data_IF_873347862367
#
_entry.id   IF_873347862367
#
_cell.length_a   1.000
_cell.length_b   1.000
_cell.length_c   1.000
_cell.angle_alpha   90.00
_cell.angle_beta   90.00
_cell.angle_gamma   90.00
#
_symmetry.space_group_name_H-M   'P 1'
#
loop_
_entity.id
_entity.type
_entity.pdbx_description
1 polymer ?
#
# COMPACT_ATOMS: atom_id res chain seq x y z
N UNK A 1 2.80 -13.11 9.97
CA UNK A 1 4.54 -13.15 10.42
C UNK A 1 5.58 -12.61 8.99
N UNK A 2 6.54 -12.25 9.17
CA UNK A 2 6.95 -11.67 8.38
C UNK A 2 8.97 -12.04 8.32
N UNK A 3 9.69 -12.15 8.17
CA UNK A 3 11.21 -12.17 8.34
C UNK A 3 11.81 -10.87 7.54
N UNK A 4 12.76 -10.43 8.36
CA UNK A 4 13.40 -9.15 8.32
C UNK A 4 14.60 -9.53 7.18
N UNK A 5 14.86 -10.86 7.79
CA UNK A 5 16.48 -11.51 6.77
C UNK A 5 15.88 -13.16 6.51
N UNK A 6 16.10 -13.09 5.27
CA UNK A 6 15.30 -14.79 4.68
C UNK A 6 16.25 -15.81 5.52
N UNK A 7 15.21 -16.65 5.48
CA UNK A 7 15.51 -17.79 6.71
C UNK A 7 17.02 -18.60 5.61
N UNK A 8 17.95 -19.02 6.43
CA UNK A 8 18.76 -19.94 5.50
C UNK A 8 18.74 -20.89 4.89
N UNK A 9 18.53 -21.38 3.66
CA UNK A 9 18.38 -22.76 3.50
C UNK A 9 19.73 -23.34 3.37
N UNK A 10 19.25 -24.76 5.20
CA UNK A 10 20.36 -25.57 4.79
C UNK A 10 19.67 -26.80 4.26
N UNK A 11 21.21 -27.22 2.69
CA UNK A 11 20.28 -28.48 2.28
C UNK A 11 21.41 -29.31 3.31
N UNK A 12 20.26 -30.38 4.02
CA UNK A 12 21.36 -31.16 4.55
C UNK A 12 21.89 -32.20 4.01
N UNK A 13 23.19 -32.54 4.47
CA UNK A 13 24.03 -33.50 4.20
C UNK A 13 23.79 -34.61 3.63
N UNK A 14 24.31 -34.96 2.57
CA UNK A 14 24.12 -36.10 1.68
C UNK A 14 24.72 -37.39 2.50
N UNK A 15 24.17 -38.38 2.90
CA UNK A 15 24.87 -39.40 3.41
C UNK A 15 25.27 -40.64 2.58
N UNK A 16 25.17 -40.14 1.47
CA UNK A 16 25.16 -41.20 0.67
C UNK A 16 24.52 -42.47 0.19
N UNK A 17 23.72 -42.71 1.26
CA UNK A 17 22.57 -43.75 1.08
C UNK A 17 21.27 -42.87 0.63
N UNK A 18 20.50 -43.95 -0.68
CA UNK A 18 19.39 -43.54 -0.66
C UNK A 18 19.03 -42.40 -1.74
N UNK A 19 17.78 -41.68 -1.71
CA UNK A 19 17.82 -40.61 -2.71
C UNK A 19 18.65 -39.44 -1.85
N UNK A 20 19.45 -38.35 -2.85
CA UNK A 20 19.54 -37.32 -1.88
C UNK A 20 18.57 -36.05 -2.00
N UNK A 21 19.04 -35.31 -0.67
CA UNK A 21 17.44 -34.45 -0.24
C UNK A 21 17.02 -33.40 -1.39
N UNK A 22 16.16 -33.53 -2.14
CA UNK A 22 15.34 -32.75 -2.66
C UNK A 22 15.19 -31.21 -2.25
N UNK A 23 14.75 -31.78 -0.65
CA UNK A 23 14.10 -30.33 -0.20
C UNK A 23 14.97 -29.64 0.71
N UNK A 24 14.82 -28.44 0.43
CA UNK A 24 15.45 -27.37 1.28
C UNK A 24 14.99 -27.69 2.71
N UNK A 25 16.10 -27.60 3.78
CA UNK A 25 15.69 -27.53 5.56
C UNK A 25 15.96 -25.77 5.77
N UNK A 26 14.46 -25.08 6.27
CA UNK A 26 14.61 -23.84 6.68
C UNK A 26 14.87 -23.64 8.39
N UNK A 27 16.17 -23.16 8.65
CA UNK A 27 16.86 -23.13 10.23
C UNK A 27 15.14 -22.51 10.69
N UNK A 28 15.46 -23.21 12.17
CA UNK A 28 14.59 -22.99 13.39
C UNK A 28 13.79 -21.37 13.31
N UNK A 29 14.28 -19.83 12.48
CA UNK A 29 14.12 -18.87 12.83
C UNK A 29 12.94 -18.65 12.39
N UNK A 30 12.08 -18.31 14.38
CA UNK A 30 10.32 -17.79 14.03
C UNK A 30 10.16 -16.29 12.74
N UNK A 31 9.02 -16.51 12.62
CA UNK A 31 9.02 -15.10 11.88
C UNK A 31 8.53 -14.67 12.68
N UNK A 32 8.86 -12.90 12.67
CA UNK A 32 8.60 -12.09 13.75
C UNK A 32 7.29 -10.92 13.83
N UNK A 33 6.47 -10.63 14.10
CA UNK A 33 4.95 -10.07 13.68
C UNK A 33 5.56 -9.24 13.22
N UNK A 34 4.91 -7.84 12.26
CA UNK A 34 5.05 -6.48 11.76
C UNK A 34 5.83 -6.02 12.51
N UNK A 35 4.84 -6.01 13.75
CA UNK A 35 5.50 -4.81 15.59
C UNK A 35 6.38 -4.71 15.68
N UNK A 36 7.15 -6.53 15.72
CA UNK A 36 8.47 -7.03 16.05
C UNK A 36 9.42 -6.40 15.63
N UNK A 37 9.30 -6.36 13.73
CA UNK A 37 10.03 -5.99 12.68
C UNK A 37 10.50 -4.64 13.02
N UNK A 38 9.58 -4.40 13.14
CA UNK A 38 9.19 -2.38 13.45
C UNK A 38 9.75 -1.95 14.47
N UNK A 39 9.54 -2.67 15.76
CA UNK A 39 10.53 -2.38 16.78
C UNK A 39 12.04 -2.06 16.70
N UNK A 40 12.32 -3.11 15.59
CA UNK A 40 13.89 -3.16 15.45
C UNK A 40 14.45 -2.00 14.43
N UNK A 41 13.53 -0.97 14.02
CA UNK A 41 13.91 -0.54 12.67
C UNK A 41 14.12 1.07 13.04
N UNK A 42 15.08 1.35 12.27
CA UNK A 42 15.77 2.82 12.22
C UNK A 42 15.42 3.85 11.31
N UNK A 43 15.84 4.54 11.24
CA UNK A 43 15.25 5.65 9.75
C UNK A 43 14.03 5.97 9.60
N UNK A 44 13.52 6.54 10.88
CA UNK A 44 11.75 6.67 11.18
C UNK A 44 12.18 7.95 10.13
N UNK A 45 11.19 8.42 9.13
CA UNK A 45 11.32 9.63 8.19
C UNK A 45 9.84 10.43 8.39
N UNK A 46 10.28 12.08 8.88
CA UNK A 46 8.28 12.26 8.59
C UNK A 46 8.51 12.96 6.95
N UNK A 47 7.27 12.70 6.80
CA UNK A 47 6.31 12.95 5.27
C UNK A 47 5.23 13.44 5.28
N UNK A 48 5.49 14.62 4.57
CA UNK A 48 4.17 15.49 4.06
C UNK A 48 3.72 14.61 2.98
N UNK A 49 2.64 14.32 2.78
CA UNK A 49 1.85 13.60 1.88
C UNK A 49 0.37 14.36 1.31
N UNK A 50 -0.49 14.86 1.86
CA UNK A 50 -1.42 15.13 1.46
C UNK A 50 -1.70 17.17 2.15
N UNK A 51 -1.95 17.12 1.10
CA UNK A 51 -2.99 19.04 2.20
C UNK A 51 -4.34 18.83 2.82
N UNK A 52 -4.59 18.99 3.65
CA UNK A 52 -6.09 18.86 4.47
C UNK A 52 -6.71 20.13 4.54
N UNK A 53 -7.70 19.77 5.09
CA UNK A 53 -8.69 21.50 5.76
C UNK A 53 -7.53 22.43 6.36
N UNK A 54 -7.26 21.62 7.33
CA UNK A 54 -6.31 22.20 8.65
C UNK A 54 -5.14 21.81 8.39
N UNK A 55 -4.48 22.24 7.20
CA UNK A 55 -3.05 21.95 6.75
C UNK A 55 -2.28 20.68 6.33
N UNK A 56 -0.86 20.87 6.12
CA UNK A 56 -0.52 19.25 5.60
C UNK A 56 -0.58 18.34 6.75
N UNK A 57 -1.15 17.07 6.06
CA UNK A 57 -0.96 15.58 6.71
C UNK A 57 -0.04 15.40 6.91
N UNK A 58 0.52 15.02 8.06
CA UNK A 58 2.16 14.08 8.07
C UNK A 58 2.26 12.97 9.12
N UNK A 59 3.10 12.26 8.89
CA UNK A 59 3.20 11.19 10.17
C UNK A 59 4.71 10.51 9.87
N UNK A 60 4.76 9.91 10.39
CA UNK A 60 6.78 9.23 10.55
C UNK A 60 6.50 8.05 9.93
N UNK A 61 7.34 7.47 8.80
CA UNK A 61 7.22 6.47 8.19
C UNK A 61 8.28 5.48 8.01
N UNK A 62 8.24 4.25 8.13
CA UNK A 62 9.41 3.57 8.01
C UNK A 62 9.01 2.40 7.21
N UNK A 63 10.07 2.14 6.16
CA UNK A 63 9.74 1.13 5.31
C UNK A 63 11.28 0.29 5.35
N UNK A 64 10.64 -1.31 5.45
CA UNK A 64 11.50 -2.47 5.77
C UNK A 64 11.15 -3.40 4.21
N UNK A 65 12.26 -4.23 4.01
CA UNK A 65 12.54 -5.33 3.22
C UNK A 65 12.08 -6.73 4.15
N UNK A 66 11.29 -7.13 3.86
CA UNK A 66 10.40 -7.70 4.19
C UNK A 66 9.72 -9.32 3.49
N UNK A 67 10.17 -10.63 4.21
CA UNK A 67 9.65 -11.92 3.23
C UNK A 67 8.39 -12.21 4.03
N UNK A 68 6.87 -12.28 3.48
CA UNK A 68 5.81 -12.83 4.01
C UNK A 68 5.88 -14.21 4.56
N UNK A 69 5.71 -14.82 5.83
CA UNK A 69 6.06 -15.85 6.11
C UNK A 69 3.80 -16.88 6.19
N UNK A 70 3.23 -16.10 5.92
CA UNK A 70 1.93 -16.44 5.34
C UNK A 70 2.14 -17.43 4.16
N UNK A 71 1.31 -18.70 4.47
CA UNK A 71 1.80 -19.54 3.02
C UNK A 71 2.82 -20.27 2.65
N UNK A 72 3.73 -20.00 3.51
CA UNK A 72 5.10 -20.77 3.70
C UNK A 72 5.17 -22.21 3.71
N UNK A 73 5.66 -22.78 2.79
CA UNK A 73 5.98 -24.40 2.98
C UNK A 73 7.29 -24.71 3.23
N UNK A 74 7.16 -25.73 4.19
CA UNK A 74 8.75 -26.20 4.39
C UNK A 74 9.25 -27.13 3.30
N UNK A 75 10.42 -26.82 2.77
CA UNK A 75 11.43 -27.16 1.53
C UNK A 75 10.58 -26.15 0.17
N UNK A 76 9.81 -25.70 0.25
CA UNK A 76 9.84 -24.27 -0.90
C UNK A 76 10.54 -23.41 -0.83
N UNK A 77 11.30 -22.66 -1.43
CA UNK A 77 11.64 -21.08 -1.59
C UNK A 77 10.56 -20.35 -0.95
N UNK A 78 11.41 -19.46 0.30
CA UNK A 78 10.63 -18.11 0.60
C UNK A 78 9.76 -17.14 -0.31
N UNK A 79 8.96 -17.23 -0.05
CA UNK A 79 8.46 -15.92 -0.84
C UNK A 79 9.23 -14.67 -1.07
N UNK A 80 8.90 -13.95 -2.57
CA UNK A 80 9.47 -12.98 -2.43
C UNK A 80 9.64 -11.71 -1.21
N UNK A 81 10.27 -11.30 -1.35
CA UNK A 81 10.71 -9.81 0.14
C UNK A 81 10.10 -8.85 -0.96
N UNK A 82 9.22 -8.19 0.14
CA UNK A 82 7.63 -7.33 -0.24
C UNK A 82 8.45 -6.13 0.51
N UNK A 83 7.91 -5.03 0.38
CA UNK A 83 7.76 -3.53 0.97
C UNK A 83 7.01 -3.95 2.60
N UNK A 84 7.48 -3.63 3.70
CA UNK A 84 6.36 -3.56 5.00
C UNK A 84 6.63 -1.96 4.87
N UNK A 85 5.52 -1.06 4.81
CA UNK A 85 5.67 0.13 4.73
C UNK A 85 5.01 0.47 6.51
N UNK A 86 5.05 1.09 7.09
CA UNK A 86 4.31 1.56 8.56
C UNK A 86 4.15 3.01 9.10
N UNK A 87 3.21 3.48 9.14
CA UNK A 87 3.08 4.79 10.17
C UNK A 87 2.99 5.37 10.92
N UNK A 88 3.86 5.97 11.55
CA UNK A 88 3.38 6.43 12.84
C UNK A 88 3.03 7.55 12.87
N UNK A 89 1.73 7.89 13.43
CA UNK A 89 0.87 9.39 13.73
C UNK A 89 1.67 10.11 14.73
N UNK A 90 1.64 11.47 14.99
CA UNK A 90 2.76 12.06 16.44
C UNK A 90 1.91 11.96 17.37
N UNK A 91 0.71 11.75 17.48
CA UNK A 91 -0.52 11.58 18.34
C UNK A 91 -0.69 10.02 18.68
N UNK A 92 -0.13 9.47 18.50
CA UNK A 92 -0.17 8.25 18.57
C UNK A 92 0.78 7.45 19.43
N UNK A 93 1.11 6.67 20.75
CA UNK A 93 2.34 5.83 21.06
C UNK A 93 3.27 5.06 20.80
N UNK A 94 2.00 4.64 19.44
CA UNK A 94 2.71 3.54 18.61
C UNK A 94 2.16 3.80 17.17
N UNK A 95 3.58 2.67 16.61
CA UNK A 95 2.93 2.95 15.31
C UNK A 95 1.59 2.43 14.96
N UNK A 96 0.62 2.40 14.23
CA UNK A 96 -1.16 2.32 13.98
C UNK A 96 -1.51 1.25 12.38
N UNK A 97 -0.39 1.82 11.36
CA UNK A 97 -0.60 1.57 10.43
C UNK A 97 0.34 0.61 9.74
N UNK A 98 0.02 -0.65 8.66
CA UNK A 98 1.10 -1.13 8.47
C UNK A 98 0.26 -1.77 6.82
N UNK A 99 1.43 -1.20 6.07
CA UNK A 99 1.03 -2.38 4.85
C UNK A 99 2.17 -2.67 3.94
N UNK A 100 1.69 -4.19 3.49
CA UNK A 100 2.70 -4.64 2.27
C UNK A 100 2.61 -4.22 1.10
N UNK A 101 3.69 -4.21 0.49
CA UNK A 101 3.73 -3.39 -1.08
C UNK A 101 4.75 -4.57 -1.82
N UNK A 102 4.42 -4.98 -3.13
CA UNK A 102 5.19 -5.61 -3.82
C UNK A 102 5.75 -4.55 -5.32
N UNK A 103 6.28 -3.53 -4.97
CA UNK A 103 6.77 -2.87 -5.11
C UNK A 103 8.19 -3.02 -5.72
N UNK A 104 9.12 -2.36 -6.95
CA UNK A 104 10.25 -2.64 -6.95
C UNK A 104 11.43 -2.15 -5.71
N UNK A 105 12.60 -2.65 -5.78
CA UNK A 105 13.39 -2.35 -4.45
C UNK A 105 13.94 -0.98 -4.16
N UNK A 106 14.12 -0.74 -5.71
CA UNK A 106 14.72 0.84 -6.04
C UNK A 106 13.46 2.04 -5.61
N UNK A 107 12.07 1.44 -5.45
CA UNK A 107 10.90 2.65 -5.08
C UNK A 107 11.40 3.41 -3.72
N UNK A 108 11.66 4.85 -3.74
CA UNK A 108 12.22 5.65 -2.75
C UNK A 108 10.59 5.53 -1.70
N UNK A 109 11.03 6.29 -0.71
CA UNK A 109 10.09 6.01 0.77
C UNK A 109 8.80 6.51 0.32
N UNK A 110 8.92 8.39 -0.08
CA UNK A 110 7.83 8.89 -0.53
C UNK A 110 6.96 8.57 -1.67
N UNK A 111 7.48 7.52 -2.55
CA UNK A 111 6.68 6.81 -3.32
C UNK A 111 5.64 5.37 -2.72
N UNK A 112 6.50 5.11 -1.85
CA UNK A 112 5.81 3.99 -1.26
C UNK A 112 4.51 4.96 -0.61
N UNK A 113 4.85 6.01 0.44
CA UNK A 113 3.97 6.38 1.19
C UNK A 113 2.81 6.79 -0.28
N UNK A 114 2.54 7.41 -1.13
CA UNK A 114 1.97 8.09 -1.96
C UNK A 114 1.39 7.08 -2.42
N UNK A 115 1.18 5.44 -2.66
CA UNK A 115 0.71 4.66 -2.91
C UNK A 115 0.05 4.08 -2.02
N UNK A 116 0.11 3.91 -0.72
CA UNK A 116 -0.17 3.48 0.31
C UNK A 116 -1.56 4.67 0.67
N UNK A 117 -1.56 6.03 0.42
CA UNK A 117 -2.20 6.97 0.56
C UNK A 117 -3.38 7.38 -0.39
N UNK A 118 -2.99 6.68 -1.81
CA UNK A 118 -3.96 6.93 -3.09
C UNK A 118 -5.16 5.56 -2.35
N UNK A 119 -5.24 4.95 -1.59
CA UNK A 119 -6.55 4.19 -1.25
C UNK A 119 -7.76 4.84 -1.01
N UNK A 120 -7.14 6.29 0.38
CA UNK A 120 -8.29 7.10 0.56
C UNK A 120 -8.73 8.04 -0.59
N UNK A 121 -8.19 8.07 -1.96
CA UNK A 121 -8.79 9.06 -2.76
C UNK A 121 -9.99 7.51 -3.66
N UNK A 122 -9.66 6.48 -3.76
CA UNK A 122 -11.00 5.07 -3.78
C UNK A 122 -11.73 5.34 -3.33
N UNK A 123 -11.80 5.26 -1.51
CA UNK A 123 -12.68 5.58 -1.02
C UNK A 123 -13.96 6.72 -0.52
N UNK A 124 -12.63 8.41 -1.58
CA UNK A 124 -13.69 9.05 -1.51
C UNK A 124 -14.66 9.41 -2.94
N UNK A 125 -13.68 8.89 -3.80
CA UNK A 125 -14.78 9.26 -5.13
C UNK A 125 -15.98 8.05 -5.03
N UNK A 126 -15.75 6.46 -4.46
CA UNK A 126 -16.85 5.92 -4.19
C UNK A 126 -17.74 6.48 -3.16
N UNK A 127 -17.36 7.35 -1.92
CA UNK A 127 -18.14 8.08 -1.55
C UNK A 127 -19.29 9.13 -2.76
N UNK A 128 -18.55 9.76 -3.20
CA UNK A 128 -18.74 10.67 -4.00
C UNK A 128 -19.74 10.27 -5.21
N UNK A 129 -19.23 9.12 -5.90
CA UNK A 129 -20.48 8.47 -6.52
C UNK A 129 -21.47 7.96 -6.24
N UNK A 130 -21.92 7.72 -4.77
CA UNK A 130 -22.84 7.37 -4.13
C UNK A 130 -23.64 8.47 -3.40
N UNK A 131 -23.05 9.70 -3.00
CA UNK A 131 -23.92 10.36 -2.04
C UNK A 131 -24.12 11.54 -3.28
N UNK A 132 -23.33 11.74 -3.92
CA UNK A 132 -23.55 13.06 -4.83
C UNK A 132 -23.92 12.39 -6.02
N UNK A 133 -23.68 11.63 -6.69
CA UNK A 133 -23.91 11.17 -8.07
C UNK A 133 -24.99 10.03 -8.37
N UNK A 134 -25.28 9.96 -7.21
CA UNK A 134 -26.61 8.53 -6.89
C UNK A 134 -26.50 7.02 -7.36
N UNK A 135 -25.10 6.67 -7.41
CA UNK A 135 -24.94 5.42 -7.83
C UNK A 135 -25.80 4.37 -7.30
N UNK A 136 -25.77 4.53 -6.48
CA UNK A 136 -27.37 3.63 -5.49
C UNK A 136 -28.23 3.79 -5.35
N UNK A 137 -28.97 4.96 -6.24
CA UNK A 137 -30.44 5.35 -6.75
C UNK A 137 -31.07 4.63 -7.73
N UNK A 138 -30.06 3.80 -7.78
CA UNK A 138 -30.99 2.81 -8.99
C UNK A 138 -32.43 2.08 -8.29
N UNK A 139 -33.58 1.97 -8.78
CA UNK A 139 -34.38 1.21 -7.93
C UNK A 139 -35.05 0.57 -9.15
N UNK A 140 -34.23 0.39 -10.26
CA UNK A 140 -34.62 -0.21 -11.66
C UNK A 140 -34.40 -2.38 -11.64
N UNK A 141 -35.29 -2.85 -12.03
CA UNK A 141 -34.79 -4.68 -12.41
C UNK A 141 -34.52 -5.12 -13.44
N UNK A 142 -34.16 -3.65 -14.54
CA UNK A 142 -33.60 -4.24 -15.72
C UNK A 142 -32.36 -4.19 -15.48
N UNK A 143 -31.29 -5.76 -16.07
CA UNK A 143 -29.94 -5.22 -16.49
C UNK A 143 -29.77 -3.76 -17.57
N UNK A 144 -30.32 -3.52 -18.49
CA UNK A 144 -30.22 -2.89 -19.36
C UNK A 144 -29.73 -1.19 -18.64
N UNK A 145 -31.00 -1.44 -18.05
CA UNK A 145 -31.44 0.43 -17.46
C UNK A 145 -30.34 0.14 -16.47
N UNK A 146 -29.53 -0.47 -15.53
CA UNK A 146 -28.63 -0.42 -14.38
C UNK A 146 -27.44 -0.23 -15.21
N UNK A 147 -26.96 -0.87 -16.83
CA UNK A 147 -26.08 -0.42 -17.06
C UNK A 147 -25.60 1.21 -17.74
N UNK A 148 -27.44 1.88 -18.13
CA UNK A 148 -27.35 3.26 -19.02
C UNK A 148 -27.18 3.66 -17.41
N UNK A 149 -27.73 3.68 -16.38
CA UNK A 149 -27.60 4.07 -15.40
C UNK A 149 -26.43 4.54 -14.57
N UNK A 150 -25.27 2.82 -14.59
CA UNK A 150 -24.30 3.28 -14.44
C UNK A 150 -22.88 4.10 -15.22
N UNK A 151 -23.13 3.91 -16.58
CA UNK A 151 -22.43 4.90 -17.42
C UNK A 151 -22.63 6.13 -17.24
N UNK A 152 -24.21 6.61 -17.25
CA UNK A 152 -24.48 7.97 -17.04
C UNK A 152 -23.22 8.42 -15.63
N UNK A 153 -23.43 7.64 -14.39
CA UNK A 153 -22.85 8.23 -13.17
C UNK A 153 -21.36 8.23 -13.20
N UNK A 154 -20.67 7.01 -13.74
CA UNK A 154 -19.18 7.46 -14.22
C UNK A 154 -18.85 8.49 -15.31
N UNK A 155 -19.68 8.52 -16.41
CA UNK A 155 -19.54 9.71 -17.53
C UNK A 155 -19.38 11.33 -16.20
N UNK A 156 -20.63 11.70 -15.07
CA UNK A 156 -20.29 12.43 -14.99
C UNK A 156 -19.32 12.61 -13.79
N UNK A 157 -18.58 11.94 -13.09
CA UNK A 157 -17.74 11.25 -12.53
C UNK A 157 -16.63 12.08 -13.05
N UNK A 158 -16.36 10.92 -13.95
CA UNK A 158 -14.71 11.44 -14.88
C UNK A 158 -14.95 12.96 -15.49
N UNK A 159 -16.18 13.56 -16.25
CA UNK A 159 -16.18 15.25 -16.35
C UNK A 159 -15.91 16.08 -15.04
N UNK A 160 -16.51 15.85 -13.56
CA UNK A 160 -15.80 16.54 -12.70
C UNK A 160 -15.21 16.25 -12.30
N UNK A 161 -14.18 14.96 -12.15
CA UNK A 161 -12.76 15.04 -12.29
C UNK A 161 -12.12 15.30 -13.14
N UNK A 162 -12.18 15.49 -14.37
CA UNK A 162 -11.78 16.34 -15.63
C UNK A 162 -11.74 17.87 -15.39
N UNK A 163 -12.56 18.25 -14.64
CA UNK A 163 -12.81 20.05 -14.63
C UNK A 163 -11.85 20.22 -13.22
N UNK A 164 -11.93 19.29 -12.18
CA UNK A 164 -11.21 19.62 -10.70
C UNK A 164 -9.48 19.34 -11.32
N UNK A 165 -9.13 19.07 -12.31
CA UNK A 165 -7.78 18.73 -12.42
C UNK A 165 -7.70 20.23 -13.11
N UNK A 166 -8.38 20.39 -14.34
CA UNK A 166 -8.43 21.64 -15.15
C UNK A 166 -8.33 22.97 -14.30
N UNK A 167 -8.88 23.07 -12.94
CA UNK A 167 -8.75 24.24 -12.27
C UNK A 167 -8.01 23.63 -11.44
N UNK A 168 -7.31 22.67 -10.82
CA UNK A 168 -5.82 22.80 -10.51
C UNK A 168 -4.65 23.33 -10.86
N UNK A 169 -4.84 22.83 -12.11
CA UNK A 169 -3.54 23.45 -13.17
C UNK A 169 -3.44 24.48 -13.51
N UNK A 170 -4.77 25.23 -13.44
CA UNK A 170 -4.59 26.57 -13.77
C UNK A 170 -4.46 27.43 -12.35
N UNK A 171 -4.78 26.80 -11.32
CA UNK A 171 -3.73 27.27 -10.12
C UNK A 171 -2.87 27.45 -9.82
N UNK A 172 -1.90 25.96 -9.94
CA UNK A 172 -0.35 26.41 -10.08
C UNK A 172 0.25 26.83 -11.22
N UNK A 173 0.04 27.39 -12.40
CA UNK A 173 0.30 28.08 -13.20
C UNK A 173 0.00 29.55 -13.16
N UNK A 174 -0.35 30.38 -12.34
CA UNK A 174 -0.76 31.33 -11.54
C UNK A 174 0.13 31.77 -10.69
N UNK A 175 -0.28 30.51 -9.76
CA UNK A 175 1.33 30.87 -8.58
C UNK A 175 2.36 30.41 -9.09
N UNK A 176 2.82 30.15 -10.27
CA UNK A 176 4.02 30.39 -10.63
C UNK A 176 4.51 31.69 -11.28
N UNK A 177 3.40 32.25 -11.86
CA UNK A 177 3.69 33.67 -12.42
C UNK A 177 4.13 34.51 -11.42
N UNK A 178 3.59 34.56 -10.02
CA UNK A 178 3.62 35.61 -8.79
C UNK A 178 4.63 35.19 -8.30
N UNK A 179 5.65 34.59 -8.13
CA UNK A 179 6.97 34.25 -8.11
C UNK A 179 7.78 35.36 -8.15
N UNK A 180 9.33 35.99 -7.13
CA UNK A 180 9.50 37.28 -7.04
C UNK A 180 10.69 36.89 -7.72
#
# INVERSE_FOLDING_TARGET
>A
GVWTRPPTAIVPPYTGRGQPPTRYTYGTQRPLSAQQAVAQATGWKTIRWRHGTKGWLTSRFVALRVQPSHGFVQGEPPHKAVWLLVEWPAAEPAPTKYWLGDLPASTPLRRLVRVAKCRWAIEQDYQQLKEELGLDHYEGRGWLGWHHHLTLVMLAHTFLTLETLRRKKNCWVDAAADAP
#
